data_IF_611995833212
#
_entry.id   IF_611995833212
#
_cell.length_a   1.000
_cell.length_b   1.000
_cell.length_c   1.000
_cell.angle_alpha   90.00
_cell.angle_beta   90.00
_cell.angle_gamma   90.00
#
_symmetry.space_group_name_H-M   'P 1'
#
loop_
_entity.id
_entity.type
_entity.pdbx_description
1 polymer ?
#
# COMPACT_ATOMS: atom_id res chain seq x y z
N UNK A 1 -14.80 9.16 -11.51
CA UNK A 1 -13.90 9.03 -10.19
C UNK A 1 -14.63 7.62 -9.62
N UNK A 2 -13.84 6.74 -9.09
CA UNK A 2 -13.58 5.88 -7.81
C UNK A 2 -13.17 6.00 -6.85
N UNK A 3 -13.61 6.16 -5.41
CA UNK A 3 -13.10 6.14 -4.32
C UNK A 3 -13.26 4.72 -3.56
N UNK A 4 -12.80 4.22 -2.55
CA UNK A 4 -12.99 3.21 -1.78
C UNK A 4 -11.78 3.54 -0.61
N UNK A 5 -12.32 2.69 0.30
CA UNK A 5 -11.40 2.68 1.35
C UNK A 5 -11.59 1.57 2.64
N UNK A 6 -10.72 0.85 2.52
CA UNK A 6 -11.15 -0.58 3.34
C UNK A 6 -10.25 -0.41 4.40
N UNK A 7 -10.88 -1.12 5.71
CA UNK A 7 -10.24 -1.29 7.05
C UNK A 7 -8.97 -2.36 6.55
N UNK A 8 -7.73 -2.39 7.27
CA UNK A 8 -6.82 -3.29 6.87
C UNK A 8 -6.72 -4.17 7.85
N UNK A 9 -7.75 -5.36 8.78
CA UNK A 9 -7.27 -6.05 9.93
C UNK A 9 -6.71 -7.13 9.48
N UNK A 10 -6.21 -7.39 10.07
CA UNK A 10 -5.15 -8.77 10.28
C UNK A 10 -5.68 -10.16 9.20
N UNK A 11 -6.66 -10.22 9.02
CA UNK A 11 -7.35 -11.50 7.88
C UNK A 11 -6.81 -11.16 6.46
N UNK A 12 -6.74 -9.74 6.05
CA UNK A 12 -6.26 -9.19 4.57
C UNK A 12 -5.01 -9.68 4.18
N UNK A 13 -3.90 -9.42 4.95
CA UNK A 13 -2.62 -9.68 4.42
C UNK A 13 -1.95 -11.47 4.66
N UNK A 14 -1.39 -11.99 4.21
CA UNK A 14 -1.12 -13.32 4.17
C UNK A 14 0.20 -13.44 3.54
N UNK A 15 1.24 -13.70 4.56
CA UNK A 15 2.57 -13.62 3.92
C UNK A 15 3.32 -15.21 4.37
N UNK A 16 4.01 -15.69 3.31
CA UNK A 16 4.46 -16.86 3.64
C UNK A 16 5.52 -17.01 4.75
N UNK A 17 5.55 -18.08 6.09
CA UNK A 17 6.20 -17.95 6.87
C UNK A 17 7.36 -18.93 6.72
N UNK A 18 8.49 -18.57 6.70
CA UNK A 18 9.56 -18.92 6.73
C UNK A 18 10.23 -20.11 7.28
N UNK A 19 10.87 -21.19 6.96
CA UNK A 19 10.85 -22.68 7.69
C UNK A 19 11.40 -22.54 9.26
N UNK A 20 12.13 -21.26 9.01
CA UNK A 20 12.82 -21.06 10.02
C UNK A 20 12.19 -21.35 11.01
N UNK A 21 11.07 -20.51 11.47
CA UNK A 21 10.24 -19.88 12.71
C UNK A 21 9.14 -21.24 12.62
N UNK A 22 9.53 -22.25 11.95
CA UNK A 22 8.47 -23.30 11.93
C UNK A 22 9.07 -24.45 12.78
N UNK A 23 10.24 -24.35 12.83
CA UNK A 23 11.48 -25.68 13.80
C UNK A 23 10.77 -26.01 15.27
N UNK A 24 9.84 -25.40 16.03
CA UNK A 24 9.16 -26.02 17.24
C UNK A 24 7.58 -26.38 16.89
N UNK A 25 7.22 -26.76 15.76
CA UNK A 25 5.99 -27.00 15.07
C UNK A 25 6.51 -28.24 14.67
N UNK A 26 5.99 -29.32 15.43
CA UNK A 26 5.95 -30.87 15.04
C UNK A 26 4.61 -31.25 13.61
N UNK A 27 4.94 -31.39 12.52
CA UNK A 27 4.28 -31.71 11.34
C UNK A 27 3.24 -30.56 10.94
N UNK A 28 4.17 -29.16 9.98
CA UNK A 28 3.31 -27.76 9.94
C UNK A 28 2.33 -27.95 8.87
N UNK A 29 1.01 -27.64 9.14
CA UNK A 29 -0.05 -27.84 8.57
C UNK A 29 -0.20 -26.30 7.41
N UNK A 30 -0.63 -26.95 6.24
CA UNK A 30 -0.72 -25.41 5.05
C UNK A 30 -1.37 -23.91 5.79
N UNK A 31 -1.62 -23.86 7.30
CA UNK A 31 -2.22 -22.88 8.20
C UNK A 31 -1.20 -22.72 8.66
N UNK A 32 -0.15 -23.32 9.23
CA UNK A 32 0.57 -22.78 9.82
C UNK A 32 1.87 -22.08 8.75
N UNK A 33 2.12 -22.60 7.62
CA UNK A 33 2.63 -21.82 6.69
C UNK A 33 2.21 -20.06 6.00
N UNK A 34 1.32 -20.07 6.76
CA UNK A 34 0.25 -18.55 6.67
C UNK A 34 0.20 -18.00 7.62
N UNK A 35 1.29 -16.77 7.83
CA UNK A 35 0.87 -15.88 8.82
C UNK A 35 0.19 -14.62 8.73
N UNK A 36 -1.16 -14.53 8.96
CA UNK A 36 -1.95 -13.54 8.76
C UNK A 36 -1.27 -12.12 9.75
N UNK A 37 -1.01 -10.84 8.99
CA UNK A 37 -0.51 -10.01 9.91
C UNK A 37 -0.73 -8.31 9.17
N UNK A 38 -1.24 -7.73 9.80
CA UNK A 38 -1.52 -6.53 9.37
C UNK A 38 -0.32 -5.80 8.61
N UNK A 39 -0.28 -5.14 7.52
CA UNK A 39 0.87 -4.56 6.43
C UNK A 39 1.46 -3.64 7.48
N UNK A 40 2.32 -3.01 7.48
CA UNK A 40 3.46 -2.00 7.56
C UNK A 40 4.24 -1.23 7.17
N UNK A 41 4.15 0.38 7.52
CA UNK A 41 4.87 1.10 6.67
C UNK A 41 6.09 1.69 7.73
N UNK A 42 7.10 1.66 7.07
CA UNK A 42 8.13 1.64 8.37
C UNK A 42 7.91 1.36 9.72
N UNK A 43 7.92 0.05 9.75
CA UNK A 43 7.06 -0.41 11.34
C UNK A 43 5.88 -0.20 12.03
N UNK A 44 5.48 0.85 11.32
CA UNK A 44 3.81 1.44 11.95
C UNK A 44 3.10 0.38 11.03
N UNK A 45 1.80 -0.10 11.94
CA UNK A 45 0.34 -0.68 10.68
C UNK A 45 0.08 0.36 10.05
N UNK A 46 -0.54 -0.03 9.38
CA UNK A 46 -1.56 0.36 7.98
C UNK A 46 -3.00 -0.56 8.61
N UNK A 47 -3.70 0.73 9.26
CA UNK A 47 -4.41 0.00 9.39
C UNK A 47 -6.18 0.30 8.77
N UNK A 48 -5.83 1.16 7.27
CA UNK A 48 -6.38 1.35 6.44
C UNK A 48 -6.12 1.24 5.14
N UNK A 49 -6.45 0.97 3.64
CA UNK A 49 -6.09 1.16 2.65
C UNK A 49 -7.03 1.70 2.14
N UNK A 50 -7.12 2.64 0.68
CA UNK A 50 -7.76 3.44 -0.07
C UNK A 50 -7.52 3.51 -1.88
N UNK A 51 -7.96 3.64 -2.77
CA UNK A 51 -7.65 3.80 -3.91
C UNK A 51 -8.52 4.94 -3.91
N UNK A 52 -7.59 6.20 -4.53
CA UNK A 52 -8.31 6.99 -5.31
C UNK A 52 -7.95 6.78 -6.76
N UNK A 53 -9.02 6.49 -7.93
CA UNK A 53 -8.72 6.36 -9.14
C UNK A 53 -9.64 7.27 -10.29
N UNK A 54 -9.25 7.65 -10.88
CA UNK A 54 -9.90 8.76 -12.49
C UNK A 54 -10.62 7.22 -13.09
N UNK A 55 -11.05 7.62 -14.63
CA UNK A 55 -11.83 6.82 -15.29
C UNK A 55 -10.56 6.88 -16.17
N UNK A 56 -9.46 7.41 -16.73
CA UNK A 56 -8.11 7.47 -17.26
C UNK A 56 -7.35 6.42 -16.60
N UNK A 57 -7.73 6.48 -15.22
CA UNK A 57 -6.58 5.34 -14.82
C UNK A 57 -5.92 5.93 -13.87
N UNK A 58 -5.90 7.74 -13.63
CA UNK A 58 -4.51 8.49 -13.17
C UNK A 58 -4.76 8.05 -11.31
N UNK A 59 -4.27 8.26 -10.85
CA UNK A 59 -4.38 8.43 -9.50
C UNK A 59 -3.71 7.80 -8.24
N UNK A 60 -4.28 7.64 -6.81
CA UNK A 60 -2.43 7.23 -5.55
C UNK A 60 -3.84 6.83 -4.90
N UNK A 61 -2.98 5.52 -3.86
CA UNK A 61 -3.35 5.10 -2.70
C UNK A 61 -3.42 6.18 -1.50
N UNK A 62 -4.60 5.83 -0.15
CA UNK A 62 -4.80 6.60 0.95
C UNK A 62 -5.00 5.65 1.77
N UNK A 63 -3.75 5.98 3.01
CA UNK A 63 -3.64 5.08 4.21
C UNK A 63 -3.38 5.66 5.29
N UNK A 64 -4.58 5.05 5.98
CA UNK A 64 -4.58 5.25 7.32
C UNK A 64 -3.10 4.26 8.61
N UNK A 65 -2.62 5.13 9.45
CA UNK A 65 -1.36 4.52 9.83
C UNK A 65 -1.42 4.82 11.32
N UNK A 66 -1.03 4.08 11.67
CA UNK A 66 -1.18 3.84 13.51
C UNK A 66 -0.34 5.02 13.82
N UNK A 67 -0.15 5.96 14.85
CA UNK A 67 0.31 7.35 15.39
C UNK A 67 0.66 6.86 16.66
N UNK A 68 1.97 6.63 17.30
CA UNK A 68 2.19 6.90 18.64
C UNK A 68 1.49 8.03 19.75
N UNK A 69 0.94 7.78 20.52
CA UNK A 69 0.27 8.51 21.56
C UNK A 69 -1.18 9.15 20.72
N UNK A 70 -1.76 8.54 19.43
CA UNK A 70 -2.99 9.25 18.81
C UNK A 70 -3.62 7.87 18.46
N UNK A 71 -4.59 8.04 19.17
CA UNK A 71 -5.48 7.11 18.99
C UNK A 71 -6.17 6.98 17.41
N UNK A 72 -6.53 7.98 16.48
CA UNK A 72 -6.93 8.32 15.25
C UNK A 72 -5.88 8.08 14.48
N UNK A 73 -4.62 8.27 14.71
CA UNK A 73 -3.59 7.66 13.71
C UNK A 73 -3.12 8.90 12.72
N UNK A 74 -2.47 8.73 11.50
CA UNK A 74 -1.95 9.78 10.36
C UNK A 74 -3.04 9.13 9.14
N UNK A 75 -3.24 10.18 8.05
CA UNK A 75 -3.46 10.00 7.04
C UNK A 75 -2.09 10.13 6.07
N UNK A 76 -2.01 9.32 5.21
CA UNK A 76 -0.98 9.19 4.02
C UNK A 76 -1.33 9.33 2.16
N UNK A 77 -1.04 9.94 1.71
CA UNK A 77 -0.95 9.49 0.12
C UNK A 77 0.40 8.99 -0.18
N UNK A 78 -0.04 7.60 -1.09
CA UNK A 78 1.42 7.10 -1.76
C UNK A 78 0.84 7.60 -3.67
N UNK A 79 1.57 8.58 -3.55
CA UNK A 79 1.64 8.31 -5.13
C UNK A 79 2.96 7.45 -5.71
N UNK A 80 2.56 6.89 -7.30
CA UNK A 80 2.95 6.10 -7.90
C UNK A 80 3.46 6.32 -9.26
N UNK A 81 4.98 6.38 -9.68
CA UNK A 81 5.26 6.81 -11.24
C UNK A 81 6.25 5.59 -11.33
N UNK A 82 6.34 5.20 -13.20
CA UNK A 82 7.28 4.48 -13.21
C UNK A 82 8.93 5.28 -12.97
N UNK A 83 9.39 4.37 -12.66
CA UNK A 83 10.74 4.84 -12.52
C UNK A 83 11.59 4.40 -14.42
N UNK A 84 12.80 5.12 -13.91
CA UNK A 84 13.68 5.16 -15.46
C UNK A 84 14.35 3.38 -15.64
N UNK A 85 13.74 2.83 -14.55
CA UNK A 85 14.53 0.79 -14.90
C UNK A 85 13.30 0.29 -15.25
N UNK A 86 11.87 0.73 -15.08
CA UNK A 86 10.72 0.09 -15.52
C UNK A 86 11.10 0.12 -16.83
N UNK A 87 11.19 -1.09 -17.51
CA UNK A 87 11.19 -1.77 -19.19
C UNK A 87 9.68 -1.61 -19.94
N UNK A 88 8.52 -1.49 -19.19
CA UNK A 88 7.05 -1.09 -19.35
C UNK A 88 6.33 -0.33 -18.90
N UNK A 89 6.00 0.95 -19.29
CA UNK A 89 5.43 2.16 -18.66
C UNK A 89 3.80 1.54 -18.18
N UNK A 90 3.60 1.64 -17.12
CA UNK A 90 2.29 1.70 -16.71
C UNK A 90 1.57 3.29 -16.40
N UNK A 91 0.66 2.93 -17.95
CA UNK A 91 0.16 4.72 -18.09
C UNK A 91 -1.36 4.48 -17.82
N UNK A 92 -2.33 5.58 -17.32
CA UNK A 92 -1.32 6.81 -17.05
C UNK A 92 -0.68 6.98 -15.49
N UNK A 93 0.08 7.40 -15.29
CA UNK A 93 0.88 7.89 -14.45
C UNK A 93 0.71 9.23 -13.85
N UNK A 94 0.38 9.78 -12.23
CA UNK A 94 0.57 8.74 -10.96
C UNK A 94 -0.63 7.62 -11.17
N UNK A 95 -0.58 6.40 -10.61
CA UNK A 95 -1.21 5.40 -10.66
C UNK A 95 -1.68 4.71 -9.59
N UNK A 96 -2.43 3.78 -8.51
CA UNK A 96 -2.75 3.50 -7.39
C UNK A 96 -1.96 2.04 -7.45
N UNK A 97 -1.89 1.64 -6.43
CA UNK A 97 -1.54 -0.02 -6.76
C UNK A 97 -2.79 -0.94 -6.15
N UNK A 98 -3.60 -1.84 -7.02
CA UNK A 98 -4.38 -2.85 -6.16
C UNK A 98 -4.16 -3.42 -4.84
N UNK A 99 -5.00 -3.88 -4.43
CA UNK A 99 -4.75 -4.54 -3.10
C UNK A 99 -3.57 -5.53 -2.97
N UNK A 100 -4.11 -6.40 -4.13
CA UNK A 100 -3.28 -7.38 -5.02
C UNK A 100 -1.54 -7.46 -5.06
N UNK A 101 -1.68 -6.25 -5.51
CA UNK A 101 -0.17 -5.72 -6.08
C UNK A 101 0.58 -5.09 -5.29
N UNK A 102 -0.26 -4.15 -3.94
CA UNK A 102 -0.09 -3.45 -3.01
C UNK A 102 0.70 -3.92 -1.78
N UNK A 103 0.56 -5.40 -1.79
CA UNK A 103 1.31 -6.54 -0.69
C UNK A 103 2.81 -6.50 -1.60
N UNK A 104 2.80 -6.85 -2.36
CA UNK A 104 4.04 -7.29 -3.14
C UNK A 104 5.13 -6.25 -3.51
N UNK A 105 4.01 -4.87 -3.32
CA UNK A 105 4.93 -3.51 -3.53
C UNK A 105 5.31 -3.03 -2.33
N UNK A 106 4.60 -2.70 -1.16
CA UNK A 106 4.65 -2.40 0.40
C UNK A 106 5.85 -2.43 0.73
N UNK A 107 6.76 -3.51 0.64
CA UNK A 107 7.99 -3.39 0.99
C UNK A 107 9.29 -2.62 0.05
N UNK A 108 8.98 -2.21 -0.91
CA UNK A 108 9.89 -1.80 -2.16
C UNK A 108 9.61 -0.61 -2.55
N UNK A 109 8.46 -0.12 -1.28
CA UNK A 109 8.49 1.49 -1.38
C UNK A 109 9.81 2.21 -0.69
N UNK A 110 10.48 3.18 -1.50
CA UNK A 110 11.74 3.87 -1.01
C UNK A 110 12.61 3.02 -1.43
N UNK A 111 12.60 1.74 -1.70
CA UNK A 111 13.62 1.11 -2.87
C UNK A 111 14.15 1.98 -3.97
N UNK A 112 15.13 1.11 -4.34
CA UNK A 112 15.27 0.70 -6.44
C UNK A 112 14.41 -0.08 -6.76
N UNK A 113 13.55 0.12 -7.30
CA UNK A 113 12.71 -0.55 -7.47
C UNK A 113 11.91 -0.06 -9.21
N UNK A 114 10.78 -0.79 -9.82
CA UNK A 114 10.69 -0.45 -11.43
C UNK A 114 9.49 0.77 -11.58
N UNK A 115 8.82 0.64 -9.83
CA UNK A 115 8.22 2.00 -9.68
C UNK A 115 8.91 2.82 -9.16
N UNK A 116 8.85 4.36 -8.74
CA UNK A 116 9.04 4.95 -7.98
C UNK A 116 7.99 6.00 -7.10
N UNK A 117 7.74 5.57 -5.53
CA UNK A 117 6.99 5.51 -5.19
C UNK A 117 6.76 6.88 -4.17
N UNK A 118 6.30 7.31 -4.07
CA UNK A 118 6.46 8.91 -2.64
C UNK A 118 5.47 9.09 -2.04
N UNK A 119 5.84 8.86 -0.58
CA UNK A 119 4.86 8.96 0.37
C UNK A 119 4.69 10.73 0.85
N UNK A 120 3.60 11.06 0.73
CA UNK A 120 3.12 11.94 1.33
C UNK A 120 2.16 12.97 2.32
N UNK A 121 2.07 13.65 3.26
CA UNK A 121 1.03 13.64 4.32
C UNK A 121 -0.24 14.30 3.39
N UNK A 122 -0.78 13.22 4.39
CA UNK A 122 -2.33 13.76 3.79
C UNK A 122 -2.40 15.41 3.52
N UNK A 123 -2.79 16.00 2.42
CA UNK A 123 -3.05 17.59 2.39
C UNK A 123 -4.33 17.26 1.38
N UNK A 124 -5.51 18.40 2.08
CA UNK A 124 -6.95 18.38 0.73
C UNK A 124 -6.08 19.34 -0.45
N UNK A 125 -5.47 20.08 -0.34
CA UNK A 125 -5.24 21.01 -1.37
C UNK A 125 -4.12 19.97 -2.75
N UNK A 126 -3.59 18.54 -2.20
CA UNK A 126 -2.60 17.79 -3.04
C UNK A 126 -4.37 17.27 -3.77
N UNK A 127 -5.44 16.91 -3.37
CA UNK A 127 -6.16 16.18 -4.16
C UNK A 127 -6.83 17.22 -4.63
N UNK A 128 -7.39 18.41 -4.30
CA UNK A 128 -8.42 19.44 -4.92
C UNK A 128 -6.88 20.08 -6.05
N UNK A 129 -6.02 20.29 -6.48
CA UNK A 129 -4.55 20.23 -7.14
C UNK A 129 -4.89 19.06 -8.48
N UNK A 130 -4.91 17.66 -7.52
CA UNK A 130 -5.30 16.60 -8.60
C UNK A 130 -6.29 16.77 -9.37
N UNK A 131 -7.77 17.27 -8.59
CA UNK A 131 -9.02 17.27 -9.72
C UNK A 131 -9.16 18.06 -10.30
N UNK A 132 -8.15 19.64 -10.47
CA UNK A 132 -7.38 20.23 -11.79
C UNK A 132 -7.35 20.41 -12.52
N UNK A 133 -6.22 19.20 -12.19
CA UNK A 133 -5.27 18.59 -13.67
C UNK A 133 -6.17 17.43 -14.03
N UNK A 134 -7.82 17.32 -13.62
CA UNK A 134 -8.29 16.39 -14.44
C UNK A 134 -9.65 17.05 -15.37
N UNK A 135 -9.90 18.22 -15.24
CA UNK A 135 -11.12 19.14 -15.99
C UNK A 135 -9.80 20.24 -16.39
#
# INVERSE_FOLDING_TARGET
IQIYIEGLYDYKFEYQVSPESLIDIPFPTKENLIKKVAPKLKERKILAWGVFITSEGKGFNIFLVEKENDIYGEWLILENKNSALSRRERLPAPFPFEIQEFQKELPRINATHIYKSKIIEFNIKYIIGFFHELI
#
